data_IF_673883861658
#
_entry.id   IF_673883861658
#
_cell.length_a   1.000
_cell.length_b   1.000
_cell.length_c   1.000
_cell.angle_alpha   90.00
_cell.angle_beta   90.00
_cell.angle_gamma   90.00
#
_symmetry.space_group_name_H-M   'P 1'
#
loop_
_entity.id
_entity.type
_entity.pdbx_description
1 polymer ?
#
# COMPACT_ATOMS: atom_id res chain seq x y z
N UNK A 1 12.41 7.98 -5.91
CA UNK A 1 13.45 8.62 -5.19
C UNK A 1 13.77 8.04 -3.92
N UNK A 2 15.25 7.32 -3.63
CA UNK A 2 15.80 6.90 -2.77
C UNK A 2 15.33 7.87 -1.47
N UNK A 3 15.17 7.64 -0.37
CA UNK A 3 14.60 8.30 0.91
C UNK A 3 16.24 8.33 1.50
N UNK A 4 17.08 9.58 1.65
CA UNK A 4 18.37 9.86 1.66
C UNK A 4 18.35 9.57 3.50
N UNK A 5 17.44 9.96 3.75
CA UNK A 5 17.36 9.97 5.30
C UNK A 5 16.23 9.20 6.07
N UNK A 6 16.55 7.76 6.31
CA UNK A 6 15.66 7.04 7.09
C UNK A 6 15.91 6.28 8.52
N UNK A 7 14.54 6.28 9.41
CA UNK A 7 15.32 5.17 10.68
C UNK A 7 16.38 3.96 9.99
N UNK A 8 17.32 3.70 10.64
CA UNK A 8 18.50 2.81 11.19
C UNK A 8 18.69 2.25 11.99
N UNK A 9 18.71 0.85 12.24
CA UNK A 9 19.13 0.46 13.51
C UNK A 9 20.52 1.32 13.86
N UNK A 10 20.53 1.37 15.09
CA UNK A 10 21.40 2.26 15.87
C UNK A 10 22.55 1.80 16.95
N UNK A 11 22.48 0.51 16.74
CA UNK A 11 23.26 -0.61 17.44
C UNK A 11 24.49 -0.04 18.09
N UNK A 12 25.14 0.93 17.52
CA UNK A 12 26.39 1.51 17.46
C UNK A 12 25.97 2.60 18.84
N UNK A 13 25.25 3.05 19.06
CA UNK A 13 25.25 4.28 19.73
C UNK A 13 25.42 3.65 21.05
N UNK A 14 25.26 4.92 22.19
CA UNK A 14 25.57 4.87 23.51
C UNK A 14 24.24 4.32 24.09
N UNK A 15 23.13 5.27 24.12
CA UNK A 15 21.96 4.94 24.34
C UNK A 15 20.93 4.36 23.24
N UNK A 16 21.17 3.57 22.08
CA UNK A 16 20.13 3.47 20.79
C UNK A 16 18.78 3.48 21.08
N UNK A 17 18.13 4.27 20.24
CA UNK A 17 16.74 4.36 19.87
C UNK A 17 15.70 3.26 18.96
N UNK A 18 16.93 2.64 18.28
CA UNK A 18 16.23 1.10 17.42
C UNK A 18 17.73 0.05 17.37
N UNK A 19 17.94 -0.30 18.59
CA UNK A 19 19.06 -1.23 18.57
C UNK A 19 19.06 -2.31 17.88
N UNK A 20 17.54 -2.75 17.34
CA UNK A 20 17.91 -4.01 16.33
C UNK A 20 16.82 -3.94 15.44
N UNK A 21 16.58 -5.33 14.68
CA UNK A 21 15.22 -4.91 13.11
C UNK A 21 14.30 -4.95 13.65
N UNK A 22 13.88 -4.14 13.05
CA UNK A 22 12.02 -3.92 13.83
C UNK A 22 10.90 -5.19 13.88
N UNK A 23 11.29 -5.64 12.88
CA UNK A 23 11.00 -6.79 12.99
C UNK A 23 11.23 -8.23 14.06
N UNK A 24 12.52 -8.04 14.36
CA UNK A 24 13.06 -8.78 15.35
C UNK A 24 12.30 -8.71 16.62
N UNK A 25 12.59 -7.42 16.86
CA UNK A 25 12.06 -6.88 18.07
C UNK A 25 10.43 -6.92 18.59
N UNK A 26 9.61 -6.44 17.44
CA UNK A 26 8.49 -7.00 17.29
C UNK A 26 8.06 -8.85 17.66
N UNK A 27 8.46 -9.60 16.87
CA UNK A 27 8.68 -10.95 17.20
C UNK A 27 9.19 -11.42 18.48
N UNK A 28 10.31 -11.04 19.31
CA UNK A 28 10.53 -11.05 20.07
C UNK A 28 9.95 -10.40 21.43
N UNK A 29 8.82 -9.92 20.93
CA UNK A 29 8.09 -8.57 22.10
C UNK A 29 9.26 -7.66 23.03
N UNK A 30 10.17 -7.28 22.41
CA UNK A 30 10.95 -6.16 23.21
C UNK A 30 10.57 -5.10 22.37
N UNK A 31 9.16 -4.37 23.26
CA UNK A 31 8.32 -3.41 23.09
C UNK A 31 7.67 -2.91 24.18
N UNK A 32 6.98 -1.05 24.33
CA UNK A 32 6.15 -1.44 25.13
C UNK A 32 5.34 -2.01 25.01
N UNK A 33 4.68 -2.76 26.20
CA UNK A 33 3.72 -3.41 26.55
C UNK A 33 2.45 -2.28 26.96
N UNK A 34 1.90 -2.07 25.78
CA UNK A 34 0.64 -0.72 26.06
C UNK A 34 -0.68 -1.62 24.99
N UNK A 35 -1.65 -0.99 25.07
CA UNK A 35 -2.84 -1.67 24.32
C UNK A 35 -2.72 -0.77 22.64
N UNK A 36 -2.75 -1.57 21.77
CA UNK A 36 -2.34 -0.60 20.19
C UNK A 36 -3.20 -0.74 19.66
N UNK A 37 -3.58 0.32 18.57
CA UNK A 37 -4.91 0.18 17.58
C UNK A 37 -3.90 0.90 16.27
N UNK A 38 -3.95 0.61 15.46
CA UNK A 38 -3.70 0.65 14.12
C UNK A 38 -4.57 0.83 13.06
N UNK A 39 -4.64 1.21 11.70
CA UNK A 39 -5.74 0.95 10.59
C UNK A 39 -5.13 0.92 9.26
N UNK A 40 -5.62 0.70 8.31
CA UNK A 40 -5.85 1.03 7.15
C UNK A 40 -6.67 1.80 6.01
N UNK A 41 -6.35 2.76 5.15
CA UNK A 41 -7.91 3.11 4.37
C UNK A 41 -7.94 2.26 3.03
N UNK A 42 -8.82 2.36 2.38
CA UNK A 42 -9.77 1.44 1.40
C UNK A 42 -8.53 1.76 0.57
N UNK A 43 -8.01 2.73 0.06
CA UNK A 43 -7.30 3.09 -0.98
C UNK A 43 -5.98 3.98 -0.53
N UNK A 44 -5.38 2.75 0.02
CA UNK A 44 -3.72 3.39 0.92
C UNK A 44 -2.99 3.72 -0.21
N UNK A 45 -2.92 3.05 -1.63
CA UNK A 45 -2.15 2.98 -2.70
C UNK A 45 -2.20 4.12 -3.38
N UNK A 46 -3.13 5.15 -3.76
CA UNK A 46 -4.00 6.26 -4.26
C UNK A 46 -2.56 7.13 -4.49
N UNK A 47 -1.76 7.57 -3.09
CA UNK A 47 -0.85 8.41 -2.80
C UNK A 47 0.33 7.85 -3.77
N UNK A 48 0.53 7.06 -3.77
CA UNK A 48 1.71 6.61 -4.70
C UNK A 48 2.04 6.58 -6.25
N UNK A 49 0.50 6.43 -6.34
CA UNK A 49 0.59 6.15 -8.00
C UNK A 49 -0.54 7.23 -9.01
N UNK A 50 -0.81 8.42 -7.90
CA UNK A 50 -1.61 9.53 -8.59
C UNK A 50 -1.50 10.37 -9.79
N UNK A 51 0.54 10.18 -9.97
CA UNK A 51 0.33 11.07 -11.50
C UNK A 51 0.40 9.83 -12.55
N UNK A 52 0.09 8.45 -12.40
CA UNK A 52 -0.19 7.13 -13.08
C UNK A 52 -1.10 7.50 -13.60
N UNK A 53 -2.43 8.04 -12.65
CA UNK A 53 -4.18 7.90 -12.44
C UNK A 53 -4.41 9.21 -13.26
N UNK A 54 -3.58 10.18 -13.65
CA UNK A 54 -3.43 11.58 -13.92
C UNK A 54 -3.21 11.78 -15.39
N UNK A 55 -2.24 10.53 -15.83
CA UNK A 55 -1.51 10.99 -16.81
C UNK A 55 -1.65 9.45 -18.03
N UNK A 56 -2.91 9.25 -18.67
CA UNK A 56 -3.25 8.10 -19.33
C UNK A 56 -2.24 7.24 -19.98
N UNK A 57 -0.76 8.31 -20.48
CA UNK A 57 0.20 7.47 -21.15
C UNK A 57 1.06 6.77 -20.22
N UNK A 58 1.05 7.12 -18.81
CA UNK A 58 2.34 6.61 -18.31
C UNK A 58 1.40 4.99 -17.85
N UNK A 59 0.28 4.48 -18.03
CA UNK A 59 -0.13 3.69 -17.55
C UNK A 59 0.49 2.22 -18.24
N UNK A 60 0.25 2.61 -19.78
CA UNK A 60 1.12 1.48 -21.20
C UNK A 60 2.69 1.79 -20.91
N UNK A 61 3.41 2.96 -20.75
CA UNK A 61 4.26 2.84 -20.00
C UNK A 61 4.78 2.15 -18.64
N UNK A 62 4.47 2.02 -17.44
CA UNK A 62 4.27 1.06 -16.70
C UNK A 62 4.46 -0.32 -17.28
N UNK A 63 3.15 -0.47 -18.10
CA UNK A 63 2.72 -1.81 -18.55
C UNK A 63 4.16 -2.46 -19.35
N UNK A 64 4.44 -1.84 -20.36
CA UNK A 64 5.31 -2.21 -21.16
C UNK A 64 6.96 -2.04 -20.47
N UNK A 65 7.38 -1.35 -19.43
CA UNK A 65 8.61 -1.32 -18.28
C UNK A 65 8.07 -2.21 -17.55
N UNK A 66 7.92 -2.67 -17.03
CA UNK A 66 7.04 -3.55 -15.70
C UNK A 66 8.30 -3.55 -14.79
N UNK A 67 9.10 -4.47 -15.11
CA UNK A 67 10.51 -4.86 -14.58
C UNK A 67 11.54 -3.55 -14.49
N UNK A 68 11.01 -2.44 -14.89
CA UNK A 68 12.10 -1.18 -14.60
C UNK A 68 11.33 -0.94 -13.36
N UNK A 69 9.97 -0.79 -13.46
CA UNK A 69 9.00 0.34 -12.28
C UNK A 69 9.19 -0.65 -11.06
N UNK A 70 8.64 -1.66 -11.24
CA UNK A 70 8.16 -2.87 -9.72
C UNK A 70 9.58 -2.63 -9.13
N UNK A 71 10.34 -2.77 -9.16
CA UNK A 71 11.53 -2.88 -8.47
C UNK A 71 11.84 -1.68 -7.76
N UNK A 72 12.12 -0.44 -8.65
CA UNK A 72 11.77 1.49 -7.73
C UNK A 72 10.65 1.58 -7.37
N UNK A 73 9.58 1.17 -7.47
CA UNK A 73 8.24 1.45 -6.32
C UNK A 73 8.17 0.60 -5.11
N UNK A 74 8.63 -0.69 -5.30
CA UNK A 74 8.38 -1.18 -3.87
C UNK A 74 9.19 -1.91 -3.72
N UNK A 75 10.50 -1.72 -3.74
CA UNK A 75 11.38 -1.97 -3.12
C UNK A 75 12.90 -1.26 -3.20
N UNK A 76 12.54 -0.52 -3.84
CA UNK A 76 13.76 0.70 -3.84
C UNK A 76 15.22 0.10 -4.34
N UNK A 77 15.03 -0.69 -4.91
CA UNK A 77 16.06 -1.55 -5.65
C UNK A 77 15.99 -1.27 -7.01
N UNK A 78 17.39 -1.00 -7.60
CA UNK A 78 17.53 -0.98 -9.40
C UNK A 78 17.31 -2.43 -10.00
N UNK A 79 17.99 -3.29 -9.31
CA UNK A 79 18.37 -4.53 -9.80
C UNK A 79 17.91 -5.89 -9.88
N UNK A 80 17.99 -7.12 -10.27
CA UNK A 80 16.99 -8.36 -10.41
C UNK A 80 15.99 -8.03 -9.35
N UNK A 81 15.02 -8.70 -9.13
CA UNK A 81 14.04 -8.82 -8.14
C UNK A 81 13.78 -10.86 -7.85
N UNK A 82 14.24 -11.22 -9.02
CA UNK A 82 13.71 -12.48 -9.01
C UNK A 82 12.66 -12.66 -9.99
N UNK A 83 11.51 -13.69 -9.01
CA UNK A 83 10.30 -14.10 -9.53
C UNK A 83 9.33 -12.57 -8.77
N UNK A 84 9.56 -12.12 -7.99
CA UNK A 84 9.34 -11.07 -7.10
C UNK A 84 7.99 -10.43 -8.28
N UNK A 85 8.24 -9.58 -8.85
CA UNK A 85 7.69 -8.25 -9.94
C UNK A 85 6.77 -9.06 -10.43
N UNK A 86 7.18 -10.61 -11.14
CA UNK A 86 6.03 -11.08 -12.50
C UNK A 86 4.97 -11.91 -11.24
N UNK A 87 5.37 -12.40 -9.96
CA UNK A 87 4.48 -12.79 -9.41
C UNK A 87 3.31 -11.87 -8.39
N UNK A 88 3.87 -10.57 -8.52
CA UNK A 88 2.93 -9.73 -7.90
C UNK A 88 2.23 -9.20 -8.92
N UNK A 89 2.42 -8.92 -10.36
CA UNK A 89 1.63 -8.55 -11.62
C UNK A 89 1.03 -9.61 -11.60
N UNK A 90 1.28 -11.25 -11.70
CA UNK A 90 -0.09 -12.08 -11.88
C UNK A 90 -0.93 -12.00 -10.68
N UNK A 91 -0.84 -11.74 -9.31
CA UNK A 91 -1.72 -12.25 -8.89
C UNK A 91 -2.61 -10.80 -8.72
N UNK A 92 -2.31 -9.53 -9.62
CA UNK A 92 -3.19 -8.42 -9.13
C UNK A 92 -3.82 -8.35 -10.83
N UNK A 93 -3.11 -8.33 -11.84
CA UNK A 93 -3.31 -7.91 -13.26
C UNK A 93 -3.51 -9.37 -13.70
N UNK A 94 -2.96 -10.26 -12.90
CA UNK A 94 -3.06 -12.13 -14.12
C UNK A 94 -2.40 -11.75 -15.70
N UNK A 95 -2.68 -11.73 -16.69
CA UNK A 95 -2.11 -11.49 -18.29
C UNK A 95 -3.18 -10.04 -18.89
N UNK A 96 -3.52 -8.57 -17.89
CA UNK A 96 -3.90 -8.26 -18.40
C UNK A 96 -3.52 -6.82 -18.12
N UNK A 97 -2.87 -6.14 -19.53
CA UNK A 97 -2.62 -5.01 -19.76
C UNK A 97 -3.20 -3.68 -18.66
N UNK A 98 -2.19 -2.94 -17.94
CA UNK A 98 -2.38 -1.65 -17.15
C UNK A 98 -3.01 -0.80 -17.99
N UNK A 99 -4.14 -0.35 -17.51
CA UNK A 99 -4.84 0.75 -18.65
C UNK A 99 -6.15 1.44 -17.56
N UNK A 100 -6.46 2.45 -18.56
CA UNK A 100 -7.50 3.21 -17.49
C UNK A 100 -8.68 2.66 -16.67
N UNK A 101 -9.36 1.34 -17.33
CA UNK A 101 -9.96 0.46 -16.67
C UNK A 101 -10.09 -0.77 -15.51
N UNK A 102 -8.51 -0.94 -15.69
CA UNK A 102 -7.92 -1.43 -14.15
C UNK A 102 -7.32 -0.68 -13.24
N UNK A 103 -6.82 0.07 -13.77
CA UNK A 103 -5.94 1.28 -12.84
C UNK A 103 -6.32 1.62 -11.54
N UNK A 104 -7.32 0.91 -11.06
CA UNK A 104 -7.51 0.64 -9.40
C UNK A 104 -6.57 -0.60 -8.92
N UNK A 105 -6.59 -1.43 -9.54
CA UNK A 105 -6.24 -2.86 -9.48
C UNK A 105 -4.51 -2.42 -8.87
N UNK A 106 -3.99 -1.62 -9.83
CA UNK A 106 -2.53 -0.88 -9.37
C UNK A 106 -2.21 -0.24 -7.98
N UNK A 107 -3.60 1.02 -8.07
CA UNK A 107 -3.65 1.39 -6.58
C UNK A 107 -3.74 0.12 -5.20
N UNK A 108 -4.59 -0.53 -5.89
CA UNK A 108 -5.20 -2.14 -4.75
C UNK A 108 -3.57 -2.45 -4.19
N UNK A 109 -2.85 -2.85 -5.47
CA UNK A 109 -1.59 -3.58 -5.50
C UNK A 109 -0.30 -3.06 -4.84
N UNK A 110 -0.11 -1.45 -5.22
CA UNK A 110 0.45 -0.60 -4.37
C UNK A 110 0.03 -0.23 -2.97
N UNK A 111 -1.01 -0.17 -2.50
CA UNK A 111 -1.56 0.10 -1.29
C UNK A 111 -1.17 -1.08 -0.22
N UNK A 112 -1.32 -2.83 -1.01
CA UNK A 112 -1.31 -3.86 -0.34
C UNK A 112 0.50 -3.95 0.02
N UNK A 113 1.58 -3.16 -0.73
CA UNK A 113 2.66 -3.34 -0.78
C UNK A 113 3.31 -2.45 0.18
N UNK A 114 2.60 -0.78 -0.10
CA UNK A 114 3.26 -0.39 1.23
C UNK A 114 2.87 0.00 2.08
N UNK A 115 1.39 -0.33 2.83
CA UNK A 115 0.75 -0.03 3.53
C UNK A 115 0.41 -1.15 4.06
N UNK A 116 -0.57 -1.91 3.53
CA UNK A 116 -1.52 -2.85 4.39
C UNK A 116 -1.05 -4.27 4.66
N UNK A 117 0.54 -4.56 4.14
CA UNK A 117 0.62 -5.71 4.85
C UNK A 117 1.65 -5.43 6.14
N UNK A 118 2.30 -4.13 5.65
CA UNK A 118 2.77 -4.34 7.01
C UNK A 118 2.42 -4.43 8.53
N UNK A 119 0.30 -2.66 7.88
CA UNK A 119 -0.71 -2.89 9.57
C UNK A 119 -0.51 -4.46 9.37
N UNK A 120 -0.97 -4.98 8.78
CA UNK A 120 -1.49 -6.21 9.22
C UNK A 120 -0.35 -7.37 9.87
N UNK A 121 1.38 -7.16 9.22
CA UNK A 121 2.20 -8.52 10.07
C UNK A 121 1.93 -7.76 11.59
N UNK A 122 2.53 -6.28 12.22
CA UNK A 122 2.55 -5.36 12.84
C UNK A 122 1.24 -6.33 13.56
N UNK A 123 0.21 -6.03 13.36
CA UNK A 123 -1.15 -6.50 14.83
C UNK A 123 -1.35 -8.07 14.79
N UNK A 124 -0.44 -8.93 13.44
CA UNK A 124 -0.06 -10.14 14.01
C UNK A 124 0.76 -10.58 14.93
N UNK A 125 1.78 -9.85 14.93
CA UNK A 125 2.63 -9.86 15.54
C UNK A 125 2.64 -9.30 17.32
N UNK A 126 2.01 -8.05 17.09
CA UNK A 126 1.65 -7.48 18.31
C UNK A 126 0.36 -8.12 19.35
N UNK A 127 -0.38 -8.71 18.72
CA UNK A 127 -1.50 -9.32 19.14
C UNK A 127 -1.08 -10.51 20.02
N UNK A 128 0.11 -10.96 20.12
CA UNK A 128 0.36 -12.30 20.98
C UNK A 128 0.99 -11.53 22.16
N UNK A 129 1.19 -10.40 22.69
CA UNK A 129 1.63 -9.73 23.47
C UNK A 129 0.76 -8.57 24.08
N UNK A 130 0.34 -7.83 23.56
CA UNK A 130 -0.42 -7.03 24.02
C UNK A 130 -2.22 -6.71 23.24
N UNK A 131 -3.20 -6.57 24.18
CA UNK A 131 -4.47 -6.52 23.43
C UNK A 131 -4.52 -5.42 22.01
N UNK A 132 -4.92 -5.73 20.95
CA UNK A 132 -4.27 -5.02 19.58
C UNK A 132 -6.02 -4.60 18.62
N UNK A 133 -6.01 -3.65 18.19
CA UNK A 133 -7.09 -3.23 16.96
C UNK A 133 -6.60 -2.85 15.95
N UNK A 134 -7.08 -3.94 14.71
CA UNK A 134 -7.19 -3.07 13.45
C UNK A 134 -8.73 -2.86 12.97
N UNK A 135 -8.42 -1.23 12.67
CA UNK A 135 -9.66 -0.31 11.76
C UNK A 135 -9.34 -1.01 10.57
N UNK A 136 -10.39 -0.28 9.85
CA UNK A 136 -10.85 0.10 8.17
C UNK A 136 -11.40 1.38 8.01
N UNK A 137 -10.48 2.43 7.44
CA UNK A 137 -11.72 3.51 6.92
C UNK A 137 -11.95 3.59 5.65
N UNK A 138 -12.94 3.55 5.59
CA UNK A 138 -13.67 3.37 3.96
C UNK A 138 -14.69 4.60 3.46
N UNK A 139 -14.55 5.40 4.41
CA UNK A 139 -15.30 7.04 4.10
C UNK A 139 -14.61 8.13 3.18
N UNK A 140 -15.51 8.16 2.00
CA UNK A 140 -15.07 8.85 1.20
C UNK A 140 -15.80 10.41 1.39
N UNK A 141 -15.00 11.58 1.76
CA UNK A 141 -15.52 13.12 2.25
C UNK A 141 -15.95 13.43 0.52
N UNK A 142 -16.25 14.77 1.16
CA UNK A 142 -16.91 15.59 -0.63
C UNK A 142 -15.13 16.54 -0.44
N UNK A 143 -13.88 16.08 0.68
CA UNK A 143 -12.96 16.54 0.43
C UNK A 143 -11.86 15.73 0.99
N UNK A 144 -10.73 15.05 0.15
CA UNK A 144 -9.37 14.60 0.97
C UNK A 144 -8.21 15.45 0.77
N UNK A 145 -7.14 14.41 0.98
CA UNK A 145 -5.86 14.83 1.22
C UNK A 145 -5.83 14.86 -0.67
N UNK A 146 -6.17 14.10 -1.68
CA UNK A 146 -5.54 13.96 -2.97
C UNK A 146 -6.26 14.77 -3.74
N UNK A 147 -7.68 15.42 -3.30
CA UNK A 147 -8.27 16.65 -3.81
C UNK A 147 -7.39 17.77 -3.84
N UNK A 148 -6.59 18.42 -2.24
CA UNK A 148 -5.78 18.90 -2.00
C UNK A 148 -4.54 18.80 -3.15
N UNK A 149 -3.72 18.05 -3.20
CA UNK A 149 -3.01 17.63 -4.46
C UNK A 149 -3.07 17.60 -5.23
N UNK A 150 -4.20 17.49 -6.13
CA UNK A 150 -5.27 18.34 -7.10
C UNK A 150 -4.94 19.43 -7.65
N UNK A 151 -5.39 20.13 -6.75
CA UNK A 151 -5.44 21.63 -6.30
C UNK A 151 -4.12 22.08 -6.30
N UNK A 152 -3.17 21.79 -5.18
CA UNK A 152 -1.86 21.86 -5.33
C UNK A 152 -1.10 21.88 -7.22
N UNK A 153 -1.27 20.40 -7.67
CA UNK A 153 -1.10 20.64 -9.42
C UNK A 153 -2.00 21.48 -9.83
N UNK A 154 -3.44 21.97 -10.32
CA UNK A 154 -4.05 22.79 -10.74
C UNK A 154 -3.29 24.13 -10.50
N UNK A 155 -3.05 24.53 -9.30
CA UNK A 155 -2.57 25.76 -9.43
C UNK A 155 -0.96 26.13 -9.86
N UNK A 156 -0.81 25.22 -9.75
CA UNK A 156 1.42 25.79 -10.74
C UNK A 156 1.12 25.62 -12.62
N UNK A 157 0.03 25.06 -12.84
CA UNK A 157 -0.10 24.89 -14.40
C UNK A 157 -0.73 26.25 -15.09
N UNK A 158 -0.46 26.27 -16.48
CA UNK A 158 -1.00 27.38 -17.11
C UNK A 158 -2.43 27.27 -16.99
N UNK A 159 -2.82 28.50 -16.98
CA UNK A 159 -4.39 28.61 -17.36
C UNK A 159 -5.56 27.85 -17.85
N UNK A 160 -4.89 27.65 -19.77
CA UNK A 160 -5.28 27.01 -20.38
C UNK A 160 -5.11 25.16 -20.39
N UNK A 161 -3.94 24.61 -18.95
CA UNK A 161 -4.18 23.21 -19.01
C UNK A 161 -4.63 22.94 -17.78
N UNK A 162 -5.73 23.77 -16.44
CA UNK A 162 -6.06 23.67 -15.57
C UNK A 162 -7.28 22.62 -15.59
N UNK A 163 -7.98 22.96 -16.86
CA UNK A 163 -9.07 21.73 -16.76
C UNK A 163 -9.15 20.92 -17.41
N UNK A 164 -7.33 20.47 -17.73
CA UNK A 164 -7.21 18.95 -18.53
C UNK A 164 -6.94 18.14 -17.34
N UNK A 165 -7.00 18.59 -16.06
CA UNK A 165 -6.48 17.38 -14.88
C UNK A 165 -7.88 16.82 -14.50
N UNK A 166 -7.46 15.37 -15.18
CA UNK A 166 -8.75 14.59 -14.41
C UNK A 166 -8.83 14.64 -12.91
N UNK A 167 -10.65 14.70 -12.63
CA UNK A 167 -11.00 14.41 -10.92
C UNK A 167 -10.99 12.89 -10.79
N UNK A 168 -9.95 12.50 -10.04
CA UNK A 168 -10.05 10.73 -9.76
C UNK A 168 -10.55 10.86 -8.42
N UNK A 169 -12.29 10.35 -8.27
CA UNK A 169 -12.82 10.15 -7.22
C UNK A 169 -11.76 8.35 -6.73
N UNK A 170 -12.48 8.15 -5.65
CA UNK A 170 -12.36 7.07 -4.90
C UNK A 170 -12.65 5.89 -5.85
N UNK A 171 -12.12 4.88 -5.81
CA UNK A 171 -12.45 3.65 -6.45
C UNK A 171 -14.09 3.17 -6.84
N UNK A 172 -15.07 3.47 -7.22
CA UNK A 172 -16.33 2.46 -7.17
C UNK A 172 -16.17 1.42 -6.80
N UNK A 173 -17.07 1.09 -5.43
CA UNK A 173 -17.45 -0.32 -5.30
C UNK A 173 -17.25 -1.57 -6.86
N UNK A 174 -16.41 -2.34 -6.93
CA UNK A 174 -16.71 -3.29 -7.03
C UNK A 174 -16.38 -4.63 -5.95
N UNK A 175 -17.44 -4.86 -5.21
CA UNK A 175 -17.29 -5.83 -4.04
C UNK A 175 -17.71 -7.06 -4.67
N UNK A 176 -15.92 -7.87 -5.59
CA UNK A 176 -16.41 -9.22 -5.44
C UNK A 176 -16.45 -10.19 -4.10
N UNK A 177 -17.64 -10.06 -3.65
CA UNK A 177 -18.33 -10.80 -2.62
C UNK A 177 -17.36 -12.05 -2.29
N UNK A 178 -16.57 -12.19 -1.38
CA UNK A 178 -15.88 -13.03 -0.60
C UNK A 178 -16.78 -13.92 0.13
N UNK A 179 -17.75 -14.57 -0.63
CA UNK A 179 -18.92 -15.39 0.21
C UNK A 179 -18.05 -16.67 0.47
N UNK A 180 -17.45 -16.57 1.65
CA UNK A 180 -16.65 -17.95 2.04
C UNK A 180 -17.28 -18.33 3.32
N UNK A 181 -18.41 -19.17 3.15
CA UNK A 181 -19.10 -19.53 5.19
C UNK A 181 -17.98 -20.98 5.73
N UNK A 182 -17.30 -20.24 6.30
CA UNK A 182 -16.61 -20.99 7.45
C UNK A 182 -17.77 -21.81 8.40
N UNK A 183 -17.82 -23.09 7.96
CA UNK A 183 -18.94 -23.59 8.48
C UNK A 183 -18.60 -24.64 9.70
N UNK A 184 -18.30 -24.50 11.00
CA UNK A 184 -17.81 -25.16 11.97
C UNK A 184 -18.19 -26.63 12.04
N UNK A 185 -17.51 -27.22 11.91
CA UNK A 185 -17.51 -28.87 11.48
C UNK A 185 -17.41 -29.28 12.91
N UNK A 186 -18.14 -29.27 14.07
CA UNK A 186 -18.18 -30.24 15.12
C UNK A 186 -18.79 -31.51 14.89
N UNK A 187 -18.52 -32.30 14.99
CA UNK A 187 -18.90 -33.70 14.83
C UNK A 187 -18.61 -34.52 15.82
N UNK A 188 -19.22 -34.76 16.96
CA UNK A 188 -18.92 -35.79 17.92
C UNK A 188 -18.52 -36.93 17.23
N UNK A 189 -17.84 -37.84 17.65
CA UNK A 189 -18.03 -39.28 16.88
C UNK A 189 -18.35 -40.34 18.85
N UNK A 190 -19.51 -40.77 18.17
CA UNK A 190 -20.13 -41.94 19.16
C UNK A 190 -19.37 -43.52 18.99
#
# INVERSE_FOLDING_TARGET
MPLTFTPRVDSEAKNPFLPDDPKILLREGRFAKVPFMTGVTREEGIMFIYPALLNETLLPEIDGNWDFYCPRIFLGKTEDTGDYCSRLRKQYLGDQPINRHNRYELVRMTGDQMMNVGALETVKAQSHFVPTYLYSFEYEGSRGFMDFIRSMLVMSLPEEARDSVPKIHGCGIRTKEFGGTVTDGSQDQK
#
